data_IF_495148975188
#
_entry.id   IF_495148975188
#
_cell.length_a   1.000
_cell.length_b   1.000
_cell.length_c   1.000
_cell.angle_alpha   90.00
_cell.angle_beta   90.00
_cell.angle_gamma   90.00
#
_symmetry.space_group_name_H-M   'P 1'
#
loop_
_entity.id
_entity.type
_entity.pdbx_description
1 polymer ?
#
# COMPACT_ATOMS: atom_id res chain seq x y z
N UNK A 1 -10.04 5.41 -3.40
CA UNK A 1 -9.27 4.70 -4.44
C UNK A 1 -8.80 5.38 -5.50
N UNK A 2 -7.87 5.22 -5.94
CA UNK A 2 -7.36 5.52 -6.97
C UNK A 2 -7.41 4.88 -8.32
N UNK A 3 -8.18 5.51 -9.69
CA UNK A 3 -8.74 5.01 -11.08
C UNK A 3 -7.24 3.58 -11.21
N UNK A 4 -7.34 2.81 -12.14
CA UNK A 4 -6.58 1.98 -12.43
C UNK A 4 -5.68 2.97 -13.41
N UNK A 5 -6.12 3.71 -14.14
CA UNK A 5 -4.93 4.74 -14.82
C UNK A 5 -4.40 5.34 -13.76
N UNK A 6 -4.78 6.05 -12.95
CA UNK A 6 -4.27 7.02 -12.32
C UNK A 6 -3.27 5.95 -10.89
N UNK A 7 -3.59 4.46 -10.80
CA UNK A 7 -2.33 4.08 -10.80
C UNK A 7 -1.07 3.72 -11.84
N UNK A 8 -0.96 3.39 -12.68
CA UNK A 8 -0.29 2.88 -14.10
C UNK A 8 0.32 4.76 -13.84
N UNK A 9 -0.06 5.55 -14.07
CA UNK A 9 0.89 7.10 -14.24
C UNK A 9 1.16 7.30 -13.07
N UNK A 10 0.67 6.70 -11.53
CA UNK A 10 1.71 6.88 -10.17
C UNK A 10 2.58 5.83 -10.36
N UNK A 11 2.47 4.90 -10.96
CA UNK A 11 4.02 3.98 -11.12
C UNK A 11 4.55 3.97 -12.17
N UNK A 12 4.30 4.42 -13.39
CA UNK A 12 5.23 5.07 -14.01
C UNK A 12 5.86 6.34 -13.78
N UNK A 13 5.44 6.84 -12.69
CA UNK A 13 6.21 8.28 -11.90
C UNK A 13 7.17 7.31 -11.10
N UNK A 14 7.01 6.78 -10.58
CA UNK A 14 8.19 6.22 -9.82
C UNK A 14 9.33 5.04 -10.12
N UNK A 15 8.56 4.94 -11.30
CA UNK A 15 9.81 3.84 -12.17
C UNK A 15 10.59 4.99 -12.83
N UNK A 16 10.45 6.45 -13.18
CA UNK A 16 11.35 6.87 -13.89
C UNK A 16 11.64 8.29 -13.28
N UNK A 17 11.92 7.96 -11.87
CA UNK A 17 12.78 8.78 -10.57
C UNK A 17 13.17 7.64 -9.74
N UNK A 18 13.03 6.25 -9.56
CA UNK A 18 14.13 5.21 -8.74
C UNK A 18 15.52 5.51 -9.18
N UNK A 19 16.46 5.46 -8.39
CA UNK A 19 17.25 4.66 -8.96
C UNK A 19 17.73 3.92 -9.91
N UNK A 20 18.36 3.77 -10.81
CA UNK A 20 19.08 2.39 -11.44
C UNK A 20 19.20 1.45 -11.02
N UNK A 21 18.96 0.18 -10.47
CA UNK A 21 19.22 -0.80 -9.50
C UNK A 21 18.64 -0.94 -8.54
N UNK A 22 18.20 0.26 -7.75
CA UNK A 22 17.59 0.07 -6.82
C UNK A 22 16.26 -0.94 -6.23
N UNK A 23 15.83 -1.76 -7.02
CA UNK A 23 14.76 -2.94 -7.56
C UNK A 23 15.31 -3.56 -8.55
N UNK A 24 15.46 -4.79 -8.63
CA UNK A 24 14.99 -5.92 -9.73
C UNK A 24 13.92 -5.33 -10.86
N UNK A 25 12.56 -5.47 -9.80
CA UNK A 25 11.19 -4.96 -10.17
C UNK A 25 10.56 -4.43 -9.51
N UNK A 26 10.06 -3.36 -9.40
CA UNK A 26 8.73 -2.80 -8.80
C UNK A 26 7.55 -3.90 -8.69
N UNK A 27 7.62 -3.92 -7.73
CA UNK A 27 6.48 -5.46 -7.48
C UNK A 27 5.03 -4.56 -7.56
N UNK A 28 4.94 -3.40 -6.38
CA UNK A 28 3.41 -2.83 -5.94
C UNK A 28 3.75 -1.30 -6.23
N UNK A 29 2.36 -0.81 -6.11
CA UNK A 29 2.52 0.39 -5.85
C UNK A 29 0.87 0.84 -5.11
N UNK A 30 0.70 0.77 -3.82
CA UNK A 30 -0.73 1.21 -3.68
C UNK A 30 -0.69 2.50 -3.14
N UNK A 31 -2.18 2.82 -3.18
CA UNK A 31 -2.28 4.40 -2.68
C UNK A 31 -3.71 4.47 -1.69
N UNK A 32 -3.58 4.91 -0.16
CA UNK A 32 -4.94 5.20 0.06
C UNK A 32 -4.79 6.47 0.83
N UNK A 33 -5.79 6.72 1.72
CA UNK A 33 -6.01 8.48 1.94
C UNK A 33 -4.90 9.25 2.46
N UNK A 34 -4.10 8.22 3.03
CA UNK A 34 -3.06 8.79 4.03
C UNK A 34 -1.82 8.45 3.72
N UNK A 35 -1.18 7.09 2.76
CA UNK A 35 -0.09 7.20 2.07
C UNK A 35 0.05 6.30 0.52
N UNK A 36 1.03 6.49 -0.45
CA UNK A 36 1.81 5.41 -1.41
C UNK A 36 2.34 4.55 -0.49
N UNK A 37 2.31 3.13 -1.05
CA UNK A 37 3.28 2.16 -0.69
C UNK A 37 3.77 1.99 -1.99
N UNK A 38 5.14 1.63 -1.71
CA UNK A 38 5.84 1.15 -3.03
C UNK A 38 6.58 0.19 -2.42
N UNK A 39 6.60 -0.68 -2.95
CA UNK A 39 7.52 -2.58 -2.59
C UNK A 39 8.18 -2.97 -4.18
N UNK A 40 9.50 -2.71 -3.94
CA UNK A 40 10.22 -3.21 -4.79
C UNK A 40 10.77 -4.60 -4.72
N UNK A 41 10.90 -5.32 -5.83
CA UNK A 41 12.08 -6.94 -5.37
C UNK A 41 13.64 -6.39 -5.10
N UNK A 42 14.05 -7.29 -4.52
CA UNK A 42 15.50 -6.97 -4.37
C UNK A 42 16.07 -8.77 -3.99
N UNK A 43 17.07 -8.93 -4.40
CA UNK A 43 18.07 -9.88 -4.89
C UNK A 43 17.81 -10.80 -3.37
N UNK A 44 17.77 -12.09 -3.55
CA UNK A 44 18.01 -12.83 -2.71
C UNK A 44 19.22 -13.16 -2.01
N UNK A 45 19.62 -13.47 -0.65
CA UNK A 45 21.01 -13.60 -0.33
C UNK A 45 21.43 -14.88 -0.97
N UNK A 46 23.22 -14.93 -1.51
CA UNK A 46 23.48 -16.16 -1.79
C UNK A 46 23.77 -16.86 -0.79
N UNK A 47 23.13 -18.39 -0.73
CA UNK A 47 23.03 -19.35 0.29
C UNK A 47 23.66 -20.54 -0.21
N UNK A 48 24.53 -21.23 0.24
CA UNK A 48 25.04 -22.42 0.15
C UNK A 48 24.29 -23.25 -0.19
N UNK A 49 24.30 -24.84 -0.78
CA UNK A 49 23.13 -25.70 -1.30
C UNK A 49 22.56 -26.22 0.61
N UNK A 50 21.72 -27.12 0.99
CA UNK A 50 20.90 -27.61 2.56
C UNK A 50 21.17 -26.73 3.69
N UNK A 51 21.35 -25.55 2.80
CA UNK A 51 21.65 -24.20 4.45
C UNK A 51 19.80 -24.95 5.12
N UNK A 52 19.50 -24.64 6.23
CA UNK A 52 18.65 -24.64 7.41
C UNK A 52 17.47 -23.59 6.95
N UNK A 53 16.07 -24.19 7.31
CA UNK A 53 14.77 -22.96 6.95
C UNK A 53 15.39 -21.53 7.97
N UNK A 54 15.62 -21.83 9.39
CA UNK A 54 15.88 -21.21 9.52
C UNK A 54 17.20 -19.98 9.45
N UNK A 55 18.33 -20.66 8.69
CA UNK A 55 19.58 -19.70 8.61
C UNK A 55 19.17 -19.20 7.56
N UNK A 56 18.23 -19.49 6.28
CA UNK A 56 17.74 -18.90 5.30
C UNK A 56 17.01 -17.70 5.20
N UNK A 57 15.70 -17.95 6.63
CA UNK A 57 15.35 -16.89 7.07
C UNK A 57 15.92 -15.86 7.71
N UNK A 58 17.03 -15.90 8.60
CA UNK A 58 17.97 -15.13 9.17
C UNK A 58 18.45 -14.01 8.02
N UNK A 59 19.34 -14.93 7.35
CA UNK A 59 19.78 -14.35 6.09
C UNK A 59 18.76 -13.44 5.20
N UNK A 60 17.59 -13.81 4.99
CA UNK A 60 16.41 -12.97 3.67
C UNK A 60 16.29 -11.54 4.93
N UNK A 61 16.26 -11.73 6.05
CA UNK A 61 16.16 -10.42 7.21
C UNK A 61 17.53 -9.86 7.37
N UNK A 62 18.42 -10.25 7.30
CA UNK A 62 19.76 -9.85 7.14
C UNK A 62 19.99 -8.53 5.87
N UNK A 63 19.30 -9.39 4.72
CA UNK A 63 19.64 -8.59 3.54
C UNK A 63 18.96 -7.59 3.28
N UNK A 64 17.22 -8.12 3.44
CA UNK A 64 16.14 -6.83 3.70
C UNK A 64 16.73 -5.46 4.75
N UNK A 65 17.53 -6.06 5.73
CA UNK A 65 17.90 -5.01 6.94
C UNK A 65 19.03 -4.28 6.61
N UNK A 66 19.47 -4.37 5.41
CA UNK A 66 21.61 -3.97 4.86
C UNK A 66 20.60 -3.51 3.95
N UNK A 67 19.77 -3.75 3.03
CA UNK A 67 19.26 -3.05 1.71
C UNK A 67 18.51 -1.58 2.29
N UNK A 68 17.78 -1.97 3.64
CA UNK A 68 17.02 -0.56 4.02
C UNK A 68 17.79 0.47 4.65
N UNK A 69 19.03 0.19 5.14
CA UNK A 69 20.02 1.40 5.39
C UNK A 69 20.72 1.79 4.43
N UNK A 70 21.53 1.19 3.36
CA UNK A 70 22.28 1.57 2.54
C UNK A 70 21.35 2.59 1.47
N UNK A 71 19.98 2.30 1.16
CA UNK A 71 18.78 2.70 0.12
C UNK A 71 18.41 4.02 0.88
N UNK A 72 18.79 3.80 1.77
CA UNK A 72 18.08 5.27 2.99
C UNK A 72 17.69 5.94 2.53
N UNK A 73 18.74 7.11 1.85
CA UNK A 73 19.12 8.55 1.34
C UNK A 73 18.54 8.46 0.29
N UNK A 74 18.65 7.83 -0.96
CA UNK A 74 18.06 7.72 -2.21
C UNK A 74 16.00 7.28 -2.27
N UNK A 75 15.86 6.71 -1.45
CA UNK A 75 14.22 6.47 -1.06
C UNK A 75 13.91 7.49 -0.72
N UNK A 76 14.24 8.41 0.51
CA UNK A 76 14.23 9.58 1.22
C UNK A 76 13.98 10.67 0.18
N UNK A 77 14.86 10.80 -0.88
CA UNK A 77 15.00 11.72 -1.97
C UNK A 77 13.47 11.62 -2.62
N UNK A 78 13.67 10.62 -3.24
CA UNK A 78 12.05 9.98 -4.40
C UNK A 78 10.74 10.40 -3.60
N UNK A 79 11.00 9.72 -2.39
CA UNK A 79 9.99 9.90 -1.15
C UNK A 79 9.55 11.69 -0.94
N UNK A 80 10.19 12.51 -0.87
CA UNK A 80 9.97 13.90 -1.01
C UNK A 80 9.58 14.69 -1.79
N UNK A 81 9.58 14.53 -3.22
CA UNK A 81 9.91 14.98 -4.36
C UNK A 81 8.31 14.28 -4.74
N UNK A 82 7.81 12.70 -4.27
CA UNK A 82 6.40 12.06 -4.45
C UNK A 82 5.22 12.80 -4.05
N UNK A 83 5.71 12.93 -2.07
CA UNK A 83 5.11 13.52 -1.14
C UNK A 83 4.50 15.34 -1.41
N UNK A 84 5.64 15.65 -2.72
CA UNK A 84 5.58 17.00 -3.12
C UNK A 84 4.21 17.18 -4.22
N UNK A 85 4.20 16.41 -5.00
CA UNK A 85 3.63 15.88 -6.33
C UNK A 85 2.42 15.30 -5.88
N UNK A 86 2.25 14.29 -4.89
CA UNK A 86 1.05 13.35 -4.76
C UNK A 86 0.67 14.31 -3.17
N UNK A 87 0.87 14.51 -2.62
CA UNK A 87 0.10 15.26 -1.63
C UNK A 87 -0.31 14.34 -0.24
N UNK A 88 0.69 13.01 -0.22
CA UNK A 88 0.60 11.69 0.02
C UNK A 88 2.07 11.68 1.06
N UNK A 89 2.03 11.00 2.31
CA UNK A 89 3.18 10.10 2.56
C UNK A 89 3.67 8.97 1.78
N UNK A 90 5.26 8.74 1.40
CA UNK A 90 5.23 7.78 1.30
C UNK A 90 6.04 6.79 2.12
N UNK A 91 5.70 5.69 1.87
CA UNK A 91 6.29 4.34 2.63
C UNK A 91 6.72 3.28 1.48
N UNK A 92 7.64 2.80 2.20
CA UNK A 92 8.82 1.58 1.16
C UNK A 92 8.69 0.66 2.03
N UNK A 93 8.44 -0.90 0.56
CA UNK A 93 8.90 -2.04 1.16
C UNK A 93 9.86 -2.71 0.54
N UNK A 94 10.13 -3.96 0.65
CA UNK A 94 10.65 -4.76 -0.05
C UNK A 94 10.16 -6.46 -0.19
N UNK A 95 10.05 -7.04 -1.47
CA UNK A 95 10.22 -8.58 -1.52
C UNK A 95 11.57 -9.36 -1.25
N UNK A 96 11.59 -10.19 -0.64
CA UNK A 96 13.39 -10.53 -1.09
C UNK A 96 13.03 -12.33 -0.87
N UNK A 97 13.39 -12.97 -1.96
CA UNK A 97 13.03 -14.59 -1.74
C UNK A 97 11.55 -15.19 -1.19
N UNK A 98 10.28 -14.16 -1.51
CA UNK A 98 8.89 -14.21 -1.62
C UNK A 98 8.52 -13.71 0.03
N UNK A 99 9.73 -13.22 0.97
CA UNK A 99 9.00 -12.61 2.14
C UNK A 99 8.49 -11.09 1.75
N UNK A 100 8.14 -10.23 2.40
CA UNK A 100 7.20 -8.73 2.38
C UNK A 100 7.32 -8.26 3.81
N UNK A 101 8.86 -7.37 3.45
CA UNK A 101 9.29 -6.09 4.44
C UNK A 101 8.78 -4.83 4.46
N UNK A 102 7.57 -4.54 4.88
CA UNK A 102 7.38 -3.01 4.85
C UNK A 102 8.45 -2.33 6.08
N UNK A 103 9.15 -1.19 5.77
CA UNK A 103 9.90 -0.18 6.44
C UNK A 103 9.13 0.61 7.27
N UNK A 104 9.61 1.56 7.44
CA UNK A 104 8.48 2.65 8.42
C UNK A 104 7.28 3.32 7.42
N UNK A 105 6.08 2.81 8.05
CA UNK A 105 5.02 3.36 7.62
C UNK A 105 4.03 3.82 7.83
N UNK A 106 2.99 4.69 7.36
CA UNK A 106 2.06 5.25 8.55
C UNK A 106 1.16 4.48 9.33
N UNK A 107 1.17 4.77 10.37
CA UNK A 107 -0.11 4.14 11.34
C UNK A 107 -0.92 5.63 11.71
N UNK A 108 -2.04 5.62 10.95
CA UNK A 108 -3.14 6.43 10.99
C UNK A 108 -3.65 5.98 12.10
N UNK A 109 -4.41 7.33 12.83
CA UNK A 109 -5.37 6.47 13.95
C UNK A 109 -7.03 6.89 13.53
N UNK A 110 -8.12 5.86 13.37
CA UNK A 110 -9.15 5.64 12.91
C UNK A 110 -10.05 5.85 14.54
N UNK A 111 -10.93 7.08 14.32
CA UNK A 111 -11.97 7.09 15.23
C UNK A 111 -13.33 6.33 14.19
N UNK A 112 -13.47 5.79 15.15
CA UNK A 112 -15.11 4.84 15.59
C UNK A 112 -15.87 5.49 16.79
N UNK A 113 -16.99 5.66 16.10
CA UNK A 113 -18.14 5.87 17.42
C UNK A 113 -18.88 4.17 17.57
N UNK A 114 -18.56 3.71 18.30
CA UNK A 114 -18.79 2.47 19.11
C UNK A 114 -20.03 2.48 20.04
N UNK A 115 -21.61 2.01 19.69
CA UNK A 115 -22.30 1.26 21.04
C UNK A 115 -21.96 0.47 21.65
N UNK A 116 -22.73 0.46 22.57
CA UNK A 116 -22.63 0.07 24.13
C UNK A 116 -22.26 -1.66 23.55
N UNK A 117 -23.18 -2.47 22.83
CA UNK A 117 -23.03 -3.55 22.36
C UNK A 117 -21.28 -4.08 21.84
N UNK A 118 -21.26 -3.17 20.70
CA UNK A 118 -20.05 -3.19 20.35
C UNK A 118 -18.87 -2.85 21.03
N UNK A 119 -18.49 -2.16 22.01
CA UNK A 119 -17.84 -1.98 23.25
C UNK A 119 -17.73 -3.02 24.24
N UNK A 120 -18.71 -3.87 24.76
CA UNK A 120 -18.52 -4.74 25.22
C UNK A 120 -17.90 -6.28 24.59
N UNK A 121 -17.61 -6.31 23.28
CA UNK A 121 -17.26 -7.13 22.59
C UNK A 121 -15.39 -6.94 22.82
N UNK A 122 -15.07 -5.35 22.76
CA UNK A 122 -13.78 -5.16 22.97
C UNK A 122 -13.46 -5.10 24.44
N UNK A 123 -14.14 -5.04 25.40
CA UNK A 123 -14.03 -5.22 26.46
C UNK A 123 -13.92 -6.85 27.17
N UNK A 124 -14.27 -7.73 26.45
CA UNK A 124 -14.27 -8.90 26.52
C UNK A 124 -12.91 -9.61 25.71
N UNK A 125 -12.54 -8.99 25.06
CA UNK A 125 -10.93 -9.12 24.33
C UNK A 125 -10.18 -8.70 24.99
N UNK A 126 -10.32 -7.74 25.91
CA UNK A 126 -9.44 -7.13 26.70
C UNK A 126 -9.05 -7.84 27.77
N UNK A 127 -10.34 -8.02 28.66
CA UNK A 127 -10.51 -9.31 29.87
C UNK A 127 -9.84 -10.43 29.58
N UNK A 128 -10.06 -11.18 28.16
CA UNK A 128 -9.45 -12.09 27.61
C UNK A 128 -7.75 -12.07 27.74
N UNK A 129 -7.42 -11.38 27.93
CA UNK A 129 -5.89 -11.41 27.53
C UNK A 129 -5.64 -11.37 25.99
N UNK A 130 -6.35 -11.05 25.15
CA UNK A 130 -5.99 -11.16 23.73
C UNK A 130 -5.67 -9.64 23.20
N UNK A 131 -6.16 -9.04 24.29
CA UNK A 131 -5.63 -7.38 23.70
C UNK A 131 -5.16 -6.50 24.88
N UNK A 132 -4.24 -5.59 24.94
CA UNK A 132 -3.72 -4.36 25.78
C UNK A 132 -4.25 -3.10 25.99
N UNK A 133 -5.49 -2.75 24.92
CA UNK A 133 -6.09 -1.75 25.18
C UNK A 133 -7.66 -1.84 24.11
N UNK A 134 -8.41 -1.19 23.80
CA UNK A 134 -9.34 -1.23 22.98
C UNK A 134 -9.09 -0.73 21.52
N UNK A 135 -7.92 -0.25 21.40
CA UNK A 135 -7.61 0.18 20.08
C UNK A 135 -6.97 -1.10 19.72
N UNK A 136 -6.28 -1.59 20.36
CA UNK A 136 -5.36 -2.80 20.52
C UNK A 136 -6.13 -4.07 19.65
N UNK A 137 -7.90 -4.07 20.39
CA UNK A 137 -8.50 -4.76 20.03
C UNK A 137 -9.13 -4.78 18.78
N UNK A 138 -9.48 -3.36 18.44
CA UNK A 138 -10.07 -2.86 17.38
C UNK A 138 -9.17 -3.63 16.32
N UNK A 139 -7.66 -3.19 16.43
CA UNK A 139 -6.94 -3.91 15.36
C UNK A 139 -6.76 -5.37 15.04
N UNK A 140 -7.45 -6.06 16.31
CA UNK A 140 -7.03 -7.30 16.42
C UNK A 140 -8.15 -8.06 15.54
N UNK A 141 -9.55 -7.05 15.72
CA UNK A 141 -10.52 -7.52 14.85
C UNK A 141 -10.70 -7.45 13.38
N UNK A 142 -9.69 -6.03 12.69
CA UNK A 142 -9.63 -6.36 11.79
C UNK A 142 -8.60 -7.12 10.90
N UNK A 143 -7.23 -7.90 11.52
CA UNK A 143 -6.86 -8.71 11.69
C UNK A 143 -7.25 -9.75 11.22
N UNK A 144 -8.35 -9.82 12.49
CA UNK A 144 -9.19 -11.63 11.87
C UNK A 144 -9.98 -11.43 10.83
N UNK A 145 -10.77 -10.53 10.33
CA UNK A 145 -11.82 -10.62 9.46
C UNK A 145 -10.90 -10.54 7.92
N UNK A 146 -9.61 -9.89 8.24
CA UNK A 146 -8.25 -10.06 6.79
C UNK A 146 -8.43 -11.80 6.50
N UNK A 147 -7.64 -12.03 7.41
CA UNK A 147 -7.38 -14.07 7.42
C UNK A 147 -8.50 -14.92 7.12
N UNK A 148 -10.05 -14.18 7.58
CA UNK A 148 -10.88 -15.30 7.49
C UNK A 148 -11.71 -14.86 5.80
N UNK A 149 -11.41 -13.59 5.35
CA UNK A 149 -12.28 -13.05 4.56
C UNK A 149 -11.55 -12.21 3.30
N UNK A 150 -10.51 -12.56 2.99
CA UNK A 150 -9.48 -11.87 2.45
C UNK A 150 -10.24 -12.05 0.93
N UNK A 151 -10.45 -13.26 0.49
CA UNK A 151 -10.67 -13.86 -0.70
C UNK A 151 -12.09 -12.71 -1.15
N UNK A 152 -13.24 -12.37 -0.30
CA UNK A 152 -14.62 -12.07 -0.77
C UNK A 152 -14.26 -10.81 -0.88
N UNK A 153 -12.94 -10.16 0.00
CA UNK A 153 -12.37 -8.38 0.20
C UNK A 153 -11.54 -8.22 -1.25
N UNK A 154 -10.31 -9.49 -1.86
CA UNK A 154 -10.72 -8.99 -2.95
C UNK A 154 -11.57 -9.01 -4.61
N UNK A 155 -12.64 -9.91 -4.40
CA UNK A 155 -13.49 -9.83 -5.16
C UNK A 155 -14.50 -8.47 -4.94
N UNK A 156 -15.19 -8.31 -3.50
CA UNK A 156 -15.28 -6.68 -3.76
C UNK A 156 -14.41 -5.47 -4.39
N UNK A 157 -12.99 -5.62 -4.15
CA UNK A 157 -11.55 -4.48 -4.31
C UNK A 157 -12.04 -4.44 -6.49
N UNK A 158 -12.14 -6.01 -6.38
CA UNK A 158 -12.03 -5.62 -8.18
C UNK A 158 -13.73 -5.63 -8.84
N UNK A 159 -14.71 -5.84 -8.18
CA UNK A 159 -16.25 -5.22 -8.45
C UNK A 159 -16.09 -3.67 -8.21
N UNK A 160 -15.55 -3.39 -7.20
CA UNK A 160 -15.78 -1.59 -7.31
C UNK A 160 -14.78 -1.10 -7.82
N UNK A 161 -13.65 -1.60 -8.64
CA UNK A 161 -12.73 -1.40 -10.19
C UNK A 161 -13.76 -1.30 -11.35
N UNK A 162 -14.49 -2.12 -11.37
CA UNK A 162 -15.57 -2.11 -12.62
C UNK A 162 -16.42 -1.27 -12.33
N UNK A 163 -17.07 -0.65 -11.01
CA UNK A 163 -18.18 0.53 -11.01
C UNK A 163 -17.00 1.67 -11.33
N UNK A 164 -16.15 1.75 -11.14
CA UNK A 164 -15.10 3.45 -11.18
C UNK A 164 -15.30 3.21 -13.10
N UNK A 165 -14.40 2.08 -13.76
CA UNK A 165 -14.73 2.00 -14.93
C UNK A 165 -15.99 2.72 -15.78
N UNK A 166 -17.15 2.28 -14.91
CA UNK A 166 -18.59 2.41 -15.95
C UNK A 166 -18.66 4.32 -15.66
N UNK A 167 -18.69 4.44 -14.24
CA UNK A 167 -18.44 6.05 -14.10
C UNK A 167 -17.66 6.62 -14.72
N UNK A 168 -16.40 6.41 -15.35
CA UNK A 168 -15.37 7.32 -16.10
C UNK A 168 -16.02 7.39 -17.48
N UNK A 169 -16.82 6.38 -17.80
CA UNK A 169 -17.54 6.27 -18.77
C UNK A 169 -18.76 6.51 -19.43
N UNK A 170 -19.31 7.09 -17.56
CA UNK A 170 -20.83 7.62 -17.87
C UNK A 170 -21.02 9.17 -18.41
N UNK A 171 -22.02 9.58 -18.85
CA UNK A 171 -22.54 10.39 -19.48
C UNK A 171 -21.85 11.88 -19.38
N UNK A 172 -21.58 12.10 -17.91
CA UNK A 172 -20.70 12.80 -17.29
C UNK A 172 -19.24 13.17 -18.33
N UNK A 173 -18.58 12.62 -18.99
CA UNK A 173 -17.39 12.46 -18.97
C UNK A 173 -17.81 12.80 -20.66
N UNK A 174 -18.88 13.06 -21.62
CA UNK A 174 -18.94 13.00 -22.88
C UNK A 174 -19.51 14.85 -22.57
N UNK A 175 -20.26 15.65 -21.61
CA UNK A 175 -20.16 16.76 -21.47
C UNK A 175 -18.86 17.46 -21.21
N UNK A 176 -17.38 17.12 -20.39
CA UNK A 176 -16.18 17.88 -20.16
C UNK A 176 -15.85 17.97 -21.64
N UNK A 177 -15.94 16.99 -22.82
CA UNK A 177 -14.94 16.81 -23.53
C UNK A 177 -15.81 17.84 -24.55
N UNK A 178 -17.67 18.33 -24.55
CA UNK A 178 -17.92 19.54 -25.43
C UNK A 178 -17.36 20.73 -25.01
N UNK A 179 -17.45 20.77 -23.83
CA UNK A 179 -17.65 22.33 -23.06
C UNK A 179 -16.04 23.00 -23.40
N UNK A 180 -14.81 22.19 -24.22
CA UNK A 180 -13.57 22.55 -24.61
C UNK A 180 -13.51 23.05 -25.46
N UNK A 181 -14.47 22.23 -26.57
CA UNK A 181 -14.57 22.57 -28.02
C UNK A 181 -15.39 23.95 -28.30
N UNK A 182 -16.11 23.89 -27.69
CA UNK A 182 -16.94 25.60 -27.47
C UNK A 182 -16.16 27.16 -27.73
N UNK A 183 -15.19 26.98 -27.92
CA UNK A 183 -14.65 28.52 -26.94
C UNK A 183 -13.39 29.11 -28.22
N UNK A 184 -13.82 28.75 -29.40
CA UNK A 184 -12.71 28.98 -30.68
C UNK A 184 -13.14 29.98 -31.75
N UNK A 185 -15.14 30.46 -31.54
CA UNK A 185 -15.20 31.02 -32.98
C UNK A 185 -16.07 32.15 -31.84
N UNK A 186 -15.85 33.57 -32.06
CA UNK A 186 -16.82 34.76 -32.49
C UNK A 186 -16.02 35.67 -31.78
N UNK A 187 -15.44 36.97 -31.95
CA UNK A 187 -15.61 37.36 -33.36
C UNK A 187 -15.41 39.24 -33.07
#
# INVERSE_FOLDING_TARGET
>A
MITPEQREKLRGWFTGRLPDDLFEALVEVTVDREEITVIGRIPGPRLTEGVSAAEREAAVQGRIQEFRERTREERVEVAREAEHAFRRKVSWGVECDGERALFTHVAAPVMTRLRQPERQVLDTLIAGGVARSRSDALAWCVRLVQRHTDDWLAELRESLEHVQRVRAQGPDADEAGDSADGSTESG
#
